data_IF_087516457219
#
_entry.id   IF_087516457219
#
_cell.length_a   1.000
_cell.length_b   1.000
_cell.length_c   1.000
_cell.angle_alpha   90.00
_cell.angle_beta   90.00
_cell.angle_gamma   90.00
#
_symmetry.space_group_name_H-M   'P 1'
#
loop_
_entity.id
_entity.type
_entity.pdbx_description
1 polymer ?
#
# COMPACT_ATOMS: atom_id res chain seq x y z
N UNK A 1 -10.77 18.42 15.93
CA UNK A 1 -9.51 17.27 15.80
C UNK A 1 -10.01 16.22 15.99
N UNK A 2 -9.61 15.36 14.81
CA UNK A 2 -10.55 14.40 13.86
C UNK A 2 -9.26 13.24 15.22
N UNK A 3 -10.12 12.44 15.36
CA UNK A 3 -9.53 11.18 16.25
C UNK A 3 -9.36 9.91 15.33
N UNK A 4 -8.05 10.29 14.62
CA UNK A 4 -8.03 9.09 13.87
C UNK A 4 -7.00 8.08 14.62
N UNK A 5 -8.17 6.89 15.06
CA UNK A 5 -8.08 6.01 15.88
C UNK A 5 -8.16 4.28 15.58
N UNK A 6 -7.70 3.30 15.09
CA UNK A 6 -7.89 2.28 15.00
C UNK A 6 -8.52 1.42 16.01
N UNK A 7 -9.12 0.56 15.69
CA UNK A 7 -9.66 -0.27 17.08
C UNK A 7 -8.79 -1.34 17.29
N UNK A 8 -8.74 -1.93 18.70
CA UNK A 8 -7.37 -3.08 19.20
C UNK A 8 -7.83 -4.57 18.03
N UNK A 9 -8.60 -4.61 17.15
CA UNK A 9 -8.61 -5.44 16.15
C UNK A 9 -8.84 -5.20 14.80
N UNK A 10 -8.30 -4.14 13.80
CA UNK A 10 -8.69 -3.57 12.79
C UNK A 10 -8.17 -4.72 11.94
N UNK A 11 -9.71 -4.56 11.17
CA UNK A 11 -9.88 -5.21 10.08
C UNK A 11 -8.97 -4.41 8.43
N UNK A 12 -9.34 -4.85 7.32
CA UNK A 12 -8.69 -4.33 6.06
C UNK A 12 -9.33 -3.34 6.33
N UNK A 13 -10.80 -3.52 6.22
CA UNK A 13 -12.04 -2.16 5.79
C UNK A 13 -11.83 -0.84 6.67
N UNK A 14 -11.53 -1.39 8.25
CA UNK A 14 -11.11 0.07 8.96
C UNK A 14 -9.83 0.55 8.59
N UNK A 15 -8.95 -0.29 8.22
CA UNK A 15 -7.46 0.58 7.43
C UNK A 15 -8.11 1.64 6.49
N UNK A 16 -8.49 1.22 5.63
CA UNK A 16 -9.48 1.96 4.35
C UNK A 16 -10.43 2.88 4.89
N UNK A 17 -11.07 2.71 5.47
CA UNK A 17 -11.98 3.79 6.34
C UNK A 17 -11.36 4.96 7.13
N UNK A 18 -9.97 4.22 7.95
CA UNK A 18 -9.21 4.99 8.46
C UNK A 18 -8.25 5.96 6.90
N UNK A 19 -8.08 5.23 6.00
CA UNK A 19 -7.14 6.35 5.16
C UNK A 19 -8.35 7.18 4.26
N UNK A 20 -9.34 6.64 4.32
CA UNK A 20 -10.40 7.93 3.62
C UNK A 20 -10.49 8.67 4.70
N UNK A 21 -10.64 8.73 5.90
CA UNK A 21 -10.75 9.59 7.23
C UNK A 21 -9.19 10.69 6.58
N UNK A 22 -8.12 10.31 6.72
CA UNK A 22 -6.44 10.81 6.76
C UNK A 22 -6.57 11.65 5.16
N UNK A 23 -7.57 11.19 4.08
CA UNK A 23 -7.24 11.81 2.84
C UNK A 23 -8.29 13.06 2.78
N UNK A 24 -9.74 13.39 3.52
CA UNK A 24 -10.65 13.79 4.05
C UNK A 24 -9.62 15.33 4.46
N UNK A 25 -9.12 14.83 5.95
CA UNK A 25 -8.58 15.67 7.07
C UNK A 25 -7.50 16.09 6.09
N UNK A 26 -6.62 16.03 5.03
CA UNK A 26 -5.46 16.09 4.47
C UNK A 26 -5.61 17.11 3.16
N UNK A 27 -7.27 17.36 2.77
CA UNK A 27 -7.72 17.62 2.00
C UNK A 27 -7.63 17.16 0.50
N UNK A 28 -7.48 15.82 0.27
CA UNK A 28 -6.70 14.93 -0.72
C UNK A 28 -7.91 14.28 -1.48
N UNK A 29 -9.06 14.31 -1.00
CA UNK A 29 -10.53 13.79 -1.34
C UNK A 29 -10.43 13.97 -2.87
N UNK A 30 -9.94 15.25 -3.73
CA UNK A 30 -9.74 15.54 -5.15
C UNK A 30 -8.45 15.13 -5.77
N UNK A 31 -7.57 14.38 -5.29
CA UNK A 31 -6.35 14.01 -5.61
C UNK A 31 -6.51 12.74 -7.17
N UNK A 32 -6.16 13.18 -7.90
CA UNK A 32 -6.30 12.17 -9.67
C UNK A 32 -6.03 10.97 -8.95
N UNK A 33 -6.34 10.30 -9.44
CA UNK A 33 -5.57 8.43 -9.17
C UNK A 33 -4.31 7.99 -9.60
N UNK A 34 -4.34 8.87 -10.69
CA UNK A 34 -2.84 8.43 -11.50
C UNK A 34 -1.97 9.20 -11.22
N UNK A 35 -2.11 10.38 -9.49
CA UNK A 35 -1.24 10.94 -8.82
C UNK A 35 -0.97 10.11 -8.14
N UNK A 36 -1.95 9.20 -7.32
CA UNK A 36 -1.89 8.38 -6.21
C UNK A 36 -0.90 7.37 -6.91
N UNK A 37 -1.28 6.89 -7.71
CA UNK A 37 -0.55 5.48 -8.49
C UNK A 37 1.02 6.22 -8.66
N UNK A 38 0.94 7.34 -8.78
CA UNK A 38 2.80 7.96 -8.91
C UNK A 38 3.51 7.79 -7.65
N UNK A 39 2.65 8.37 -6.49
CA UNK A 39 3.37 8.41 -5.49
C UNK A 39 3.55 6.57 -4.55
N UNK A 40 2.93 5.97 -4.86
CA UNK A 40 2.49 4.54 -4.38
C UNK A 40 4.07 3.94 -5.25
N UNK A 41 4.39 4.64 -6.36
CA UNK A 41 5.31 3.93 -7.39
C UNK A 41 6.66 4.65 -6.36
N UNK A 42 6.62 5.57 -6.00
CA UNK A 42 7.63 6.51 -4.94
C UNK A 42 7.87 5.98 -3.69
N UNK A 43 6.89 5.27 -2.80
CA UNK A 43 7.32 4.50 -1.51
C UNK A 43 7.66 3.24 -1.73
N UNK A 44 7.20 2.84 -3.04
CA UNK A 44 7.87 1.01 -3.91
C UNK A 44 9.50 1.34 -3.65
N UNK A 45 9.81 2.82 -4.51
CA UNK A 45 11.16 2.66 -4.48
C UNK A 45 12.02 3.20 -3.21
N UNK A 46 11.23 3.53 -2.44
CA UNK A 46 11.69 4.05 -0.90
C UNK A 46 11.91 2.83 -0.12
N UNK A 47 11.26 2.07 -0.18
CA UNK A 47 11.71 0.69 0.19
C UNK A 47 12.25 -0.06 -0.28
N UNK A 48 12.79 0.49 -1.30
CA UNK A 48 14.03 -0.65 -2.08
C UNK A 48 15.27 0.02 -1.61
N UNK A 49 15.30 1.28 -1.68
CA UNK A 49 17.02 1.83 -0.86
C UNK A 49 16.29 1.76 0.67
N UNK A 50 15.54 1.43 1.38
CA UNK A 50 15.09 1.38 2.81
C UNK A 50 15.78 -0.33 2.97
N UNK A 51 15.26 -0.87 2.41
CA UNK A 51 15.74 -2.71 2.46
C UNK A 51 16.95 -2.45 2.08
N UNK A 52 17.92 -2.07 0.87
CA UNK A 52 19.47 -1.48 -0.11
C UNK A 52 20.06 -1.67 1.51
N UNK A 53 19.78 -0.34 2.21
CA UNK A 53 20.34 -0.04 3.35
C UNK A 53 20.37 -0.75 4.55
N UNK A 54 19.27 -1.79 4.71
CA UNK A 54 19.39 -2.57 6.05
C UNK A 54 20.32 -3.92 5.45
N UNK A 55 20.67 -4.38 4.26
CA UNK A 55 21.46 -5.17 3.69
C UNK A 55 22.90 -4.68 3.79
N UNK A 56 23.21 -3.39 4.03
CA UNK A 56 24.34 -3.14 3.97
C UNK A 56 24.96 -3.27 2.34
N UNK A 57 24.38 -3.02 1.68
CA UNK A 57 24.44 -2.65 0.08
C UNK A 57 24.75 -1.14 0.06
N UNK A 58 25.98 -1.07 -0.96
CA UNK A 58 25.81 0.38 -1.20
C UNK A 58 24.62 1.33 -1.47
N UNK A 59 24.48 2.15 -1.05
CA UNK A 59 23.22 3.53 -1.18
C UNK A 59 23.97 4.54 -1.41
N UNK A 60 23.55 5.87 -2.02
CA UNK A 60 24.10 7.04 -1.95
C UNK A 60 24.06 7.61 -1.02
N UNK A 61 25.21 8.01 -0.18
CA UNK A 61 25.41 8.73 1.27
C UNK A 61 24.38 9.52 1.62
N UNK A 62 24.26 10.38 0.49
CA UNK A 62 23.09 11.48 1.26
C UNK A 62 21.63 11.40 0.76
N UNK A 63 21.18 9.87 0.61
CA UNK A 63 20.19 9.67 0.47
C UNK A 63 19.34 9.73 1.79
N UNK A 64 18.10 10.34 2.11
CA UNK A 64 17.10 10.41 2.80
C UNK A 64 16.31 9.01 2.85
N UNK A 65 16.83 7.99 3.45
CA UNK A 65 16.19 6.93 3.18
C UNK A 65 15.49 6.66 5.15
N UNK A 66 14.46 6.78 4.52
CA UNK A 66 13.17 6.05 5.46
C UNK A 66 13.45 4.24 6.18
N UNK A 67 12.97 4.37 6.96
CA UNK A 67 12.76 2.92 7.80
C UNK A 67 11.69 2.04 6.71
N UNK A 68 12.20 0.36 6.84
CA UNK A 68 11.22 -0.37 6.11
C UNK A 68 9.73 -0.65 6.62
N UNK A 69 10.06 -0.03 8.11
CA UNK A 69 8.63 -0.41 8.36
C UNK A 69 7.79 1.08 7.74
N UNK A 70 8.57 2.03 8.08
CA UNK A 70 7.68 3.29 7.48
C UNK A 70 7.16 3.36 5.98
N UNK A 71 8.14 3.09 5.10
CA UNK A 71 7.80 2.77 3.23
C UNK A 71 6.61 1.57 3.11
N UNK A 72 6.85 0.32 4.11
CA UNK A 72 5.78 -0.11 4.35
C UNK A 72 4.52 -0.04 4.36
N UNK A 73 4.41 1.03 5.66
CA UNK A 73 3.18 1.74 5.69
C UNK A 73 2.52 2.68 4.67
N UNK A 74 3.44 3.79 4.38
CA UNK A 74 2.60 4.47 3.24
C UNK A 74 2.65 3.80 1.68
N UNK A 75 3.19 2.85 1.81
CA UNK A 75 2.72 1.81 0.53
C UNK A 75 1.16 1.53 0.93
N UNK A 76 0.77 0.65 2.59
CA UNK A 76 -0.66 0.22 2.80
C UNK A 76 -0.98 1.66 2.07
N UNK A 77 -0.93 2.59 2.66
CA UNK A 77 -1.84 3.91 3.00
C UNK A 77 -2.51 4.30 1.22
N UNK A 78 -1.14 4.34 0.23
CA UNK A 78 -1.81 4.88 -1.11
C UNK A 78 -2.52 3.38 -1.83
N UNK A 79 -2.03 2.33 -1.53
CA UNK A 79 -2.93 1.02 -1.82
C UNK A 79 -4.11 1.39 -1.30
N UNK A 80 -4.51 1.41 0.00
CA UNK A 80 -5.72 1.56 0.12
C UNK A 80 -6.84 3.23 -0.06
N UNK A 81 -6.11 3.88 -0.19
CA UNK A 81 -6.40 5.63 -1.02
C UNK A 81 -6.71 4.75 -2.27
N UNK A 82 -5.99 4.05 -3.50
CA UNK A 82 -6.89 3.90 -4.24
C UNK A 82 -8.12 3.20 -4.42
N UNK A 83 -7.44 1.76 -3.67
CA UNK A 83 -8.73 0.54 -3.38
C UNK A 83 -10.26 1.41 -3.35
N UNK A 84 -9.73 2.71 -2.33
CA UNK A 84 -11.20 3.55 -2.36
C UNK A 84 -11.94 4.33 -3.00
N UNK A 85 -10.77 4.69 -4.38
CA UNK A 85 -11.27 5.70 -5.61
C UNK A 85 -12.14 4.44 -6.57
N UNK A 86 -11.59 2.86 -6.13
CA UNK A 86 -12.24 2.46 -7.36
C UNK A 86 -13.43 1.59 -6.30
N UNK A 87 -13.88 1.59 -5.27
CA UNK A 87 -14.60 1.44 -4.27
C UNK A 87 -14.71 -0.64 -4.77
N UNK A 88 -13.27 -0.46 -4.14
CA UNK A 88 -13.02 -1.83 -3.91
C UNK A 88 -12.69 -2.37 -2.27
N UNK A 89 -13.40 -3.10 -1.70
CA UNK A 89 -13.20 -4.11 -0.87
C UNK A 89 -11.89 -4.95 -1.20
N UNK A 90 -10.61 -4.62 -0.43
CA UNK A 90 -9.20 -5.31 -0.66
C UNK A 90 -9.23 -6.91 0.04
N UNK A 91 -9.82 -7.26 0.87
CA UNK A 91 -10.07 -7.85 1.87
C UNK A 91 -11.13 -9.23 0.83
N UNK A 92 -12.21 -8.73 0.47
CA UNK A 92 -13.28 -9.59 -0.93
C UNK A 92 -12.03 -9.65 -1.68
N UNK A 93 -11.13 -8.86 -2.67
CA UNK A 93 -10.63 -8.71 -3.36
C UNK A 93 -9.45 -10.03 -3.76
N UNK A 94 -8.65 -9.49 -2.70
CA UNK A 94 -7.63 -10.76 -2.01
C UNK A 94 -8.13 -12.28 -1.60
N UNK A 95 -9.71 -12.29 -1.37
CA UNK A 95 -10.22 -13.80 -0.73
C UNK A 95 -10.33 -14.48 -2.10
N UNK A 96 -11.32 -13.59 -3.04
CA UNK A 96 -11.77 -14.06 -4.55
C UNK A 96 -10.26 -14.23 -5.11
N UNK A 97 -9.00 -13.64 -5.36
CA UNK A 97 -7.72 -14.07 -6.12
C UNK A 97 -7.24 -15.27 -5.30
N UNK A 98 -7.34 -15.01 -4.03
CA UNK A 98 -6.39 -16.74 -3.40
C UNK A 98 -7.83 -17.53 -3.40
N UNK A 99 -8.87 -17.53 -3.80
CA UNK A 99 -9.95 -18.98 -4.29
C UNK A 99 -9.18 -18.91 -5.78
N UNK A 100 -9.43 -18.36 -6.83
CA UNK A 100 -9.29 -18.57 -7.85
C UNK A 100 -7.66 -19.01 -7.84
N UNK A 101 -6.58 -18.69 -6.92
CA UNK A 101 -5.12 -19.17 -7.18
C UNK A 101 -5.10 -20.63 -6.76
N UNK A 102 -5.90 -20.94 -5.68
CA UNK A 102 -5.83 -22.35 -5.10
C UNK A 102 -6.50 -23.54 -6.33
N UNK A 103 -7.61 -23.07 -7.00
CA UNK A 103 -8.49 -23.76 -7.80
C UNK A 103 -7.57 -23.60 -9.62
N UNK A 104 -6.59 -22.62 -9.60
CA UNK A 104 -5.89 -23.29 -10.85
C UNK A 104 -4.74 -23.84 -10.72
N UNK A 105 -4.71 -24.61 -11.21
CA UNK A 105 -3.68 -25.42 -12.07
C UNK A 105 -1.95 -24.75 -11.62
N UNK A 106 -1.18 -25.45 -10.92
CA UNK A 106 0.48 -24.61 -10.72
C UNK A 106 0.59 -24.74 -12.89
N UNK A 107 0.08 -25.32 -13.53
CA UNK A 107 0.23 -24.92 -14.83
C UNK A 107 -0.31 -23.55 -15.64
N UNK A 108 -1.30 -22.93 -14.53
CA UNK A 108 -1.97 -22.19 -15.73
C UNK A 108 -1.12 -20.45 -15.26
N UNK A 109 0.03 -20.44 -14.50
CA UNK A 109 1.01 -18.63 -14.76
C UNK A 109 2.23 -19.74 -14.94
N UNK A 110 2.77 -19.88 -16.00
CA UNK A 110 4.03 -20.32 -16.44
C UNK A 110 5.42 -19.18 -16.41
N UNK A 111 4.31 -17.79 -16.35
CA UNK A 111 5.48 -16.21 -16.89
C UNK A 111 5.40 -15.41 -15.63
N UNK A 112 5.81 -15.66 -13.90
CA UNK A 112 6.25 -14.64 -13.26
C UNK A 112 7.66 -15.02 -13.31
N UNK A 113 8.11 -14.49 -14.73
CA UNK A 113 9.82 -13.92 -14.45
C UNK A 113 10.00 -12.25 -13.18
#
# INVERSE_FOLDING_TARGET
MSNLKLKEKPTLKDYQEYVNMLEVQRGFIDQDVIVKCLLLGEEIGELFKAIRKSKNIKIDVNANVGTVKEEIADILIYLCSIANRFDIDIEEAFRVSCILRIKANPQTYPNIR
#
